data_IF_082278338779
#
_entry.id   IF_082278338779
#
_cell.length_a   1.000
_cell.length_b   1.000
_cell.length_c   1.000
_cell.angle_alpha   90.00
_cell.angle_beta   90.00
_cell.angle_gamma   90.00
#
_symmetry.space_group_name_H-M   'P 1'
#
loop_
_entity.id
_entity.type
_entity.pdbx_description
1 polymer ?
#
# COMPACT_ATOMS: atom_id res chain seq x y z
N UNK A 1 -20.36 37.43 38.86
CA UNK A 1 -19.37 37.01 38.35
C UNK A 1 -18.75 35.93 39.04
N UNK A 2 -19.47 35.62 40.09
CA UNK A 2 -18.54 33.66 40.67
C UNK A 2 -19.67 32.66 40.84
N UNK A 3 -20.70 32.85 39.96
CA UNK A 3 -21.79 31.66 39.40
C UNK A 3 -21.38 31.33 37.77
N UNK A 4 -20.69 32.28 37.17
CA UNK A 4 -20.64 31.62 35.57
C UNK A 4 -19.57 30.95 35.86
N UNK A 5 -18.23 31.26 36.66
CA UNK A 5 -17.15 29.90 36.27
C UNK A 5 -17.75 28.69 37.46
N UNK A 6 -18.84 28.32 38.11
CA UNK A 6 -18.78 27.22 38.86
C UNK A 6 -19.13 26.67 37.86
N UNK A 7 -20.46 26.50 36.67
CA UNK A 7 -21.31 25.83 36.00
C UNK A 7 -19.77 25.92 34.96
N UNK A 8 -19.07 26.31 34.38
CA UNK A 8 -18.33 26.07 32.69
C UNK A 8 -17.23 24.82 33.63
N UNK A 9 -17.06 24.98 35.04
CA UNK A 9 -15.81 23.43 35.69
C UNK A 9 -16.28 22.62 35.48
N UNK A 10 -18.28 22.94 35.82
CA UNK A 10 -18.68 21.66 36.21
C UNK A 10 -19.03 20.69 34.90
N UNK A 11 -19.25 21.47 33.57
CA UNK A 11 -19.34 20.89 32.30
C UNK A 11 -17.95 20.19 32.34
N UNK A 12 -17.35 21.05 31.78
CA UNK A 12 -15.90 20.61 31.35
C UNK A 12 -15.47 19.15 32.29
N UNK A 13 -15.63 18.70 33.77
CA UNK A 13 -15.27 17.74 34.59
C UNK A 13 -16.33 16.76 34.29
N UNK A 14 -17.29 17.07 33.60
CA UNK A 14 -18.67 15.92 33.50
C UNK A 14 -18.22 15.58 32.22
N UNK A 15 -17.42 16.65 30.90
CA UNK A 15 -17.35 16.17 29.79
C UNK A 15 -16.09 14.79 29.61
N UNK A 16 -14.63 15.42 30.63
CA UNK A 16 -13.51 14.64 30.72
C UNK A 16 -13.88 13.36 31.00
N UNK A 17 -14.98 13.13 31.97
CA UNK A 17 -15.52 12.13 33.07
C UNK A 17 -16.11 11.22 31.63
N UNK A 18 -17.06 11.79 30.97
CA UNK A 18 -17.31 11.06 30.18
C UNK A 18 -16.56 10.35 28.58
N UNK A 19 -15.68 11.18 28.49
CA UNK A 19 -14.80 10.46 27.47
C UNK A 19 -13.65 9.56 28.24
N UNK A 20 -13.47 9.43 29.25
CA UNK A 20 -12.69 8.51 30.30
C UNK A 20 -13.43 7.54 30.06
N UNK A 21 -14.65 7.60 30.37
CA UNK A 21 -15.19 6.09 30.68
C UNK A 21 -15.68 5.19 28.99
N UNK A 22 -15.87 6.55 27.77
CA UNK A 22 -15.51 5.64 26.64
C UNK A 22 -14.26 5.48 26.25
N UNK A 23 -13.20 5.87 26.44
CA UNK A 23 -11.68 5.09 26.43
C UNK A 23 -11.32 3.91 26.92
N UNK A 24 -11.92 3.72 28.53
CA UNK A 24 -11.93 2.81 29.22
C UNK A 24 -12.96 1.56 29.01
N UNK A 25 -13.89 1.90 28.39
CA UNK A 25 -15.16 1.02 27.33
C UNK A 25 -14.01 0.44 26.05
N UNK A 26 -13.35 0.88 25.39
CA UNK A 26 -12.79 0.74 24.11
C UNK A 26 -11.73 -0.21 24.60
N UNK A 27 -11.04 0.65 25.19
CA UNK A 27 -9.64 -0.63 25.77
C UNK A 27 -9.81 -1.95 26.46
N UNK A 28 -11.33 -2.20 27.46
CA UNK A 28 -11.69 -3.24 27.88
C UNK A 28 -11.96 -3.89 26.61
N UNK A 29 -12.14 -4.07 25.41
CA UNK A 29 -13.03 -4.92 23.74
C UNK A 29 -11.54 -5.57 23.35
N UNK A 30 -10.57 -4.89 23.54
CA UNK A 30 -9.04 -5.07 22.98
C UNK A 30 -8.18 -5.82 23.79
N UNK A 31 -8.27 -5.14 25.29
CA UNK A 31 -7.39 -5.41 26.17
C UNK A 31 -6.00 -4.30 26.92
N UNK A 32 -6.22 -4.33 27.49
CA UNK A 32 -5.08 -2.67 27.86
C UNK A 32 -3.39 -3.45 27.28
N UNK A 33 -3.04 -4.74 26.99
CA UNK A 33 -1.55 -4.70 26.38
C UNK A 33 -2.13 -4.43 24.70
N UNK A 34 -3.26 -3.99 24.03
CA UNK A 34 -3.74 -3.79 23.22
C UNK A 34 -4.40 -2.15 22.81
N UNK A 35 -3.94 -1.57 23.79
CA UNK A 35 -4.13 0.08 23.37
C UNK A 35 -2.82 1.04 23.83
N UNK A 36 -2.82 1.58 23.28
CA UNK A 36 -2.01 3.26 23.32
C UNK A 36 -2.98 4.06 23.73
N UNK A 37 -2.86 5.22 25.08
CA UNK A 37 -3.62 5.98 25.72
C UNK A 37 -2.74 6.90 26.47
N UNK A 38 -1.22 7.20 26.10
CA UNK A 38 -0.94 7.50 26.56
C UNK A 38 0.07 8.65 25.12
N UNK A 39 0.29 9.61 25.55
CA UNK A 39 0.48 10.34 24.27
C UNK A 39 2.36 10.29 23.63
N UNK A 40 3.24 10.13 24.55
CA UNK A 40 4.44 9.49 24.36
C UNK A 40 4.32 8.40 23.19
N UNK A 41 3.49 7.33 23.38
CA UNK A 41 3.03 5.95 22.83
C UNK A 41 2.49 6.26 21.56
N UNK A 42 1.70 7.06 21.65
CA UNK A 42 0.72 7.64 20.43
C UNK A 42 1.47 8.03 19.21
N UNK A 43 1.99 9.31 19.70
CA UNK A 43 2.77 10.05 19.35
C UNK A 43 3.43 9.68 17.55
N UNK A 44 4.29 8.37 17.35
CA UNK A 44 4.27 7.93 16.54
C UNK A 44 3.48 7.82 15.00
N UNK A 45 2.49 7.61 15.72
CA UNK A 45 0.93 7.43 14.46
C UNK A 45 0.07 8.28 14.21
N UNK A 46 0.51 9.57 14.50
CA UNK A 46 0.00 10.90 14.15
C UNK A 46 0.07 11.63 13.34
N UNK A 47 1.07 11.38 12.78
CA UNK A 47 1.86 12.32 11.65
C UNK A 47 2.04 11.37 10.23
N UNK A 48 2.08 11.85 8.81
CA UNK A 48 2.11 11.00 7.93
C UNK A 48 3.12 10.78 7.37
N UNK A 49 3.45 10.29 6.73
CA UNK A 49 4.79 9.86 6.05
C UNK A 49 5.67 10.68 5.45
N UNK A 50 5.06 12.23 5.08
CA UNK A 50 5.88 13.36 4.76
C UNK A 50 6.09 13.80 5.87
N UNK A 51 5.45 14.05 7.28
CA UNK A 51 5.25 15.03 7.99
C UNK A 51 5.00 15.98 7.82
N UNK A 52 3.74 16.06 6.61
CA UNK A 52 3.10 17.07 6.18
C UNK A 52 1.89 17.31 7.19
N UNK A 53 1.23 16.24 7.86
CA UNK A 53 0.18 16.46 8.44
C UNK A 53 0.21 15.49 9.79
N UNK A 54 -0.19 16.07 10.40
CA UNK A 54 -0.13 15.90 12.42
C UNK A 54 -1.18 15.80 12.66
N UNK A 55 -1.84 15.04 13.68
CA UNK A 55 -3.06 14.75 14.55
C UNK A 55 -3.32 15.01 15.46
N UNK A 56 -4.08 14.19 16.21
CA UNK A 56 -4.20 13.97 17.61
C UNK A 56 -5.54 13.16 17.74
N UNK A 57 -5.27 12.38 18.84
CA UNK A 57 -6.40 11.26 19.29
C UNK A 57 -5.64 10.56 20.62
N UNK A 58 -7.05 10.96 21.55
CA UNK A 58 -6.30 10.14 22.82
C UNK A 58 -6.32 8.84 23.23
N UNK A 59 -6.59 8.00 21.74
CA UNK A 59 -6.84 6.31 22.02
C UNK A 59 -6.22 5.77 20.68
N UNK A 60 -5.52 4.67 20.71
CA UNK A 60 -4.90 3.66 19.72
C UNK A 60 -5.64 2.23 20.44
N UNK A 61 -6.26 1.70 18.81
CA UNK A 61 -6.71 0.25 19.46
C UNK A 61 -5.76 -0.80 18.31
N UNK A 62 -5.56 -2.26 18.97
CA UNK A 62 -4.83 -2.83 17.57
C UNK A 62 -5.96 -4.08 18.09
N UNK A 63 -6.96 -4.02 17.51
CA UNK A 63 -7.39 -5.35 17.26
C UNK A 63 -6.85 -6.59 16.78
N UNK A 64 -7.15 -8.22 17.09
CA UNK A 64 -6.60 -9.15 16.97
C UNK A 64 -7.44 -10.08 16.06
N UNK A 65 -8.45 -9.79 15.59
CA UNK A 65 -9.90 -10.29 14.84
C UNK A 65 -10.65 -9.50 14.69
N UNK A 66 -11.63 -9.55 13.43
CA UNK A 66 -12.12 -9.14 12.57
C UNK A 66 -13.51 -9.07 14.10
N UNK A 67 -13.60 -9.42 14.80
CA UNK A 67 -14.74 -9.43 16.22
C UNK A 67 -14.34 -8.71 17.27
N UNK A 68 -13.22 -8.02 17.21
CA UNK A 68 -12.27 -7.13 17.97
C UNK A 68 -12.92 -5.86 17.30
N UNK A 69 -12.47 -5.60 15.65
CA UNK A 69 -13.04 -4.38 15.12
C UNK A 69 -14.42 -4.49 14.98
N UNK A 70 -15.70 -5.60 15.12
CA UNK A 70 -16.91 -5.48 14.68
C UNK A 70 -17.47 -4.47 16.48
N UNK A 71 -16.64 -5.28 17.31
CA UNK A 71 -17.44 -4.37 19.20
C UNK A 71 -16.87 -3.26 18.87
N UNK A 72 -15.28 -2.64 18.37
CA UNK A 72 -15.22 -1.60 18.48
C UNK A 72 -15.99 -0.82 17.90
N UNK A 73 -16.05 -0.42 16.60
CA UNK A 73 -16.71 -0.03 15.59
C UNK A 73 -18.26 -0.14 15.26
N UNK A 74 -19.45 -1.14 16.21
CA UNK A 74 -20.38 -0.99 16.91
C UNK A 74 -20.64 0.01 18.40
N UNK A 75 -19.22 -0.02 18.76
CA UNK A 75 -19.66 0.78 20.32
C UNK A 75 -19.41 2.13 19.93
N UNK A 76 -18.84 2.53 19.00
CA UNK A 76 -18.42 3.85 18.04
C UNK A 76 -19.65 4.39 17.54
N UNK A 77 -20.20 3.67 16.35
CA UNK A 77 -21.47 4.10 15.91
C UNK A 77 -22.49 4.32 16.93
N UNK A 78 -22.97 3.47 18.15
CA UNK A 78 -23.90 3.50 19.25
C UNK A 78 -23.54 4.97 20.07
N UNK A 79 -22.06 5.75 20.35
CA UNK A 79 -21.16 6.24 20.96
C UNK A 79 -21.49 8.04 20.24
N UNK A 80 -21.56 8.00 18.91
CA UNK A 80 -21.00 8.66 17.56
C UNK A 80 -19.49 9.19 17.93
N UNK A 81 -19.04 8.05 17.97
CA UNK A 81 -17.26 8.28 18.05
C UNK A 81 -16.33 8.29 17.02
N UNK A 82 -15.66 8.92 16.35
CA UNK A 82 -15.11 8.92 14.86
C UNK A 82 -13.96 7.99 15.31
N UNK A 83 -13.76 7.20 13.82
CA UNK A 83 -12.68 6.44 13.91
C UNK A 83 -12.09 6.44 12.71
N UNK A 84 -10.80 6.12 12.24
CA UNK A 84 -9.97 6.66 11.55
C UNK A 84 -8.85 5.70 11.81
N UNK A 85 -9.24 4.21 10.56
CA UNK A 85 -8.40 3.05 10.44
C UNK A 85 -6.92 3.32 9.72
N UNK A 86 -5.81 2.71 10.63
CA UNK A 86 -4.55 2.93 9.75
C UNK A 86 -3.94 1.97 9.61
N UNK A 87 -3.13 1.34 9.06
CA UNK A 87 -2.28 0.09 8.47
C UNK A 87 -0.72 0.57 8.72
N UNK A 88 -0.13 0.56 7.89
CA UNK A 88 1.85 0.34 8.55
C UNK A 88 1.75 1.70 8.04
N UNK A 89 1.05 3.04 8.48
CA UNK A 89 1.01 4.53 8.76
C UNK A 89 1.93 5.21 7.28
N UNK A 90 2.17 4.78 6.31
CA UNK A 90 3.05 4.58 4.70
C UNK A 90 2.22 5.28 3.66
N UNK A 91 0.84 5.74 4.52
CA UNK A 91 0.29 6.65 3.23
C UNK A 91 0.92 8.12 2.89
N UNK A 92 0.72 8.84 2.01
CA UNK A 92 0.79 10.20 1.55
C UNK A 92 0.31 10.84 1.30
N UNK A 93 -1.41 10.24 1.54
CA UNK A 93 -2.54 11.20 1.09
C UNK A 93 -3.45 12.21 2.72
N UNK A 94 -2.86 11.03 3.25
CA UNK A 94 -3.28 11.38 5.14
C UNK A 94 -4.12 10.86 5.75
N UNK A 95 -5.09 9.86 5.07
CA UNK A 95 -6.59 9.33 4.93
C UNK A 95 -6.24 8.41 6.75
N UNK A 96 -4.95 8.26 7.00
CA UNK A 96 -4.41 7.50 8.14
C UNK A 96 -4.56 8.56 9.60
N UNK A 97 -4.23 9.58 8.79
CA UNK A 97 -3.59 10.50 9.98
C UNK A 97 -5.23 11.25 10.93
N UNK A 98 -5.52 11.49 12.34
CA UNK A 98 -6.95 11.89 12.59
C UNK A 98 -6.72 13.11 12.82
N UNK A 99 -7.63 13.57 12.20
CA UNK A 99 -8.25 15.19 12.28
C UNK A 99 -9.28 15.57 13.04
N UNK A 100 -9.58 15.61 14.34
CA UNK A 100 -10.52 15.73 15.31
C UNK A 100 -10.74 17.93 14.83
N UNK A 101 -11.61 17.92 13.83
CA UNK A 101 -11.53 19.41 13.79
C UNK A 101 -12.60 20.04 14.50
N UNK A 102 -14.17 19.01 14.92
CA UNK A 102 -15.38 19.38 15.50
C UNK A 102 -14.99 18.91 17.27
N UNK A 103 -14.39 18.32 17.74
CA UNK A 103 -14.32 17.97 19.19
C UNK A 103 -14.83 16.92 19.74
N UNK A 104 -15.43 16.44 18.94
CA UNK A 104 -15.90 15.07 18.92
C UNK A 104 -14.46 13.71 19.18
N UNK A 105 -15.10 12.73 20.12
CA UNK A 105 -13.83 11.80 20.21
C UNK A 105 -13.39 10.84 19.30
N UNK A 106 -12.38 11.24 18.67
CA UNK A 106 -11.85 10.29 17.45
C UNK A 106 -10.80 9.21 17.98
N UNK A 107 -10.77 8.12 17.36
CA UNK A 107 -10.02 7.24 17.85
C UNK A 107 -9.00 6.65 16.57
N UNK A 108 -8.16 5.85 16.60
CA UNK A 108 -7.09 5.39 15.76
C UNK A 108 -7.44 3.59 16.20
N UNK A 109 -7.90 2.87 15.11
CA UNK A 109 -8.31 1.20 14.97
C UNK A 109 -7.17 1.20 13.89
N UNK A 110 -5.45 0.72 14.96
CA UNK A 110 -4.62 -0.09 13.90
C UNK A 110 -4.86 -1.24 13.32
N UNK A 111 -4.25 -1.60 12.37
CA UNK A 111 -4.87 -3.54 12.02
C UNK A 111 -3.76 -3.85 12.28
N UNK A 112 -2.18 -3.51 12.61
CA UNK A 112 -1.14 -4.71 12.67
C UNK A 112 -0.63 -5.69 13.20
N UNK A 113 -1.94 -6.26 14.49
CA UNK A 113 -2.17 -7.45 14.93
C UNK A 113 -2.71 -8.03 14.28
N UNK A 114 -3.63 -8.11 13.21
CA UNK A 114 -4.19 -8.76 12.38
C UNK A 114 -3.55 -9.69 11.29
N UNK A 115 -2.18 -9.91 11.39
CA UNK A 115 -1.02 -10.07 10.31
C UNK A 115 -1.10 -11.76 10.15
N UNK A 116 -2.09 -12.40 10.24
CA UNK A 116 -2.00 -13.71 10.09
C UNK A 116 -1.96 -14.49 8.22
N UNK A 117 -1.29 -15.07 7.99
CA UNK A 117 -1.66 -15.80 6.58
C UNK A 117 -2.55 -16.81 7.40
N UNK A 118 -3.83 -16.84 6.55
CA UNK A 118 -5.14 -17.74 6.47
C UNK A 118 -4.77 -18.73 6.31
N UNK A 119 -4.88 -18.74 4.91
CA UNK A 119 -4.92 -20.14 3.72
C UNK A 119 -3.94 -19.31 2.33
N UNK A 120 -3.13 -20.29 1.97
CA UNK A 120 -2.85 -20.64 0.72
C UNK A 120 -3.26 -21.36 -0.41
N UNK A 121 -3.02 -21.54 -1.40
CA UNK A 121 -3.96 -22.41 -2.24
C UNK A 121 -3.14 -22.19 -3.61
N UNK A 122 -2.08 -23.18 -3.58
CA UNK A 122 -1.49 -23.11 -5.17
C UNK A 122 -2.02 -23.52 -6.27
N UNK A 123 -3.10 -24.28 -5.98
CA UNK A 123 -3.73 -25.02 -6.95
C UNK A 123 -4.50 -23.55 -7.94
N UNK A 124 -5.20 -22.89 -7.20
CA UNK A 124 -6.05 -21.94 -7.38
C UNK A 124 -5.32 -20.12 -7.36
N UNK A 125 -4.12 -20.73 -6.75
CA UNK A 125 -3.15 -19.79 -6.86
C UNK A 125 -3.46 -18.11 -6.65
N UNK A 126 -4.37 -18.52 -5.10
CA UNK A 126 -4.56 -17.54 -4.22
C UNK A 126 -4.03 -17.67 -2.59
N UNK A 127 -4.27 -16.61 -2.20
CA UNK A 127 -3.91 -16.43 -0.75
C UNK A 127 -4.70 -15.61 -0.01
N UNK A 128 -5.61 -15.90 0.88
CA UNK A 128 -6.59 -15.70 2.48
C UNK A 128 -5.46 -15.05 3.39
N UNK A 129 -5.23 -13.57 3.65
CA UNK A 129 -4.50 -12.65 4.76
C UNK A 129 -5.42 -11.82 5.06
N UNK A 130 -4.83 -11.63 6.93
CA UNK A 130 -5.92 -10.42 7.89
C UNK A 130 -5.12 -9.33 7.25
N UNK A 131 -5.89 -8.00 7.16
CA UNK A 131 -5.43 -6.56 6.53
C UNK A 131 -3.86 -6.28 7.17
N UNK A 132 -3.71 -6.50 8.34
CA UNK A 132 -2.76 -6.10 8.90
C UNK A 132 -0.86 -6.85 8.51
N UNK A 133 -1.49 -7.81 7.51
CA UNK A 133 -0.13 -8.85 6.93
C UNK A 133 0.42 -7.72 6.47
N UNK A 134 1.83 -7.77 6.82
CA UNK A 134 3.00 -6.44 5.61
C UNK A 134 3.26 -7.27 4.14
N UNK A 135 3.19 -6.54 3.13
CA UNK A 135 3.47 -6.83 1.84
C UNK A 135 4.91 -7.71 1.75
N UNK A 136 5.45 -7.88 2.18
CA UNK A 136 7.07 -8.04 1.97
C UNK A 136 6.42 -9.37 2.40
N UNK A 137 5.75 -9.84 3.52
CA UNK A 137 5.85 -10.96 4.11
C UNK A 137 4.89 -11.91 3.19
N UNK A 138 3.63 -11.79 2.54
CA UNK A 138 2.36 -11.90 1.63
C UNK A 138 3.72 -12.16 0.57
N UNK A 139 4.51 -11.49 -0.14
CA UNK A 139 5.42 -12.16 -1.32
C UNK A 139 6.41 -13.02 -0.87
N UNK A 140 7.00 -13.24 -0.04
CA UNK A 140 7.50 -14.02 0.68
C UNK A 140 7.00 -15.41 1.03
N UNK A 141 6.05 -15.16 1.39
CA UNK A 141 4.70 -16.58 1.55
C UNK A 141 4.41 -17.44 0.16
N UNK A 142 3.95 -15.84 -0.77
CA UNK A 142 3.93 -16.98 -2.40
C UNK A 142 5.33 -17.18 -2.53
N UNK A 143 6.60 -17.05 -2.50
CA UNK A 143 7.47 -17.16 -3.01
C UNK A 143 7.63 -19.22 -2.38
N UNK A 144 7.36 -18.96 -1.32
CA UNK A 144 7.39 -20.29 -0.56
C UNK A 144 6.80 -21.64 -1.49
N UNK A 145 5.95 -21.16 -2.05
CA UNK A 145 5.11 -21.95 -2.86
C UNK A 145 5.17 -21.91 -4.50
N UNK A 146 6.33 -21.65 -4.71
CA UNK A 146 6.80 -21.40 -5.86
C UNK A 146 6.10 -20.19 -6.84
N UNK A 147 5.08 -19.27 -6.07
CA UNK A 147 4.15 -18.33 -6.93
C UNK A 147 4.62 -16.74 -6.88
N UNK A 148 4.05 -15.99 -7.12
CA UNK A 148 4.25 -14.28 -7.54
C UNK A 148 3.19 -13.64 -6.57
N UNK A 149 3.15 -13.03 -5.61
CA UNK A 149 2.27 -11.74 -5.38
C UNK A 149 2.65 -10.58 -5.93
N UNK A 150 2.32 -10.16 -7.38
CA UNK A 150 2.91 -8.75 -8.31
C UNK A 150 3.16 -7.57 -7.57
N UNK A 151 2.17 -7.40 -6.80
CA UNK A 151 1.91 -5.66 -5.75
C UNK A 151 3.86 -5.39 -5.44
N UNK A 152 4.53 -4.73 -6.15
CA UNK A 152 5.85 -4.59 -5.74
C UNK A 152 5.79 -2.60 -5.21
N UNK A 153 5.77 -2.29 -3.98
CA UNK A 153 5.92 -0.89 -3.56
C UNK A 153 7.19 0.00 -3.30
N UNK A 154 7.70 0.96 -2.88
CA UNK A 154 8.59 1.36 -2.13
C UNK A 154 8.74 0.72 -0.56
N UNK A 155 7.26 1.04 -0.27
CA UNK A 155 7.04 0.94 1.34
C UNK A 155 6.72 -0.92 1.52
N UNK A 156 7.06 -1.81 0.65
CA UNK A 156 6.52 -3.10 1.06
C UNK A 156 6.81 -3.83 2.09
N UNK A 157 8.41 -3.39 3.14
CA UNK A 157 8.86 -4.01 3.79
C UNK A 157 7.94 -3.51 5.08
N UNK A 158 6.93 -2.53 4.90
CA UNK A 158 5.86 -1.72 6.36
C UNK A 158 4.92 -1.46 5.82
N UNK A 159 4.19 -1.66 4.87
CA UNK A 159 2.98 -1.19 4.19
C UNK A 159 1.84 -2.68 4.55
N UNK A 160 0.70 -2.27 5.02
CA UNK A 160 -0.05 -3.54 4.98
C UNK A 160 -0.88 -3.36 4.12
N UNK A 161 -1.38 -4.75 3.70
CA UNK A 161 -2.13 -4.81 2.56
C UNK A 161 -3.84 -4.54 2.57
N UNK A 162 -4.12 -4.34 4.15
CA UNK A 162 -5.55 -3.80 3.85
C UNK A 162 -5.59 -2.11 3.43
N UNK A 163 -4.51 -1.38 3.93
CA UNK A 163 -3.76 0.09 3.71
C UNK A 163 -3.66 0.12 1.91
N UNK A 164 -3.06 -0.74 0.95
CA UNK A 164 -2.65 -1.45 0.17
C UNK A 164 -4.02 -1.09 -0.68
N UNK A 165 -5.15 -2.38 -0.03
CA UNK A 165 -6.34 -2.31 -1.27
C UNK A 165 -7.47 -1.02 -1.09
N UNK A 166 -7.41 -0.78 0.65
CA UNK A 166 -7.97 0.19 0.62
C UNK A 166 -7.86 1.80 -0.02
N UNK A 167 -6.52 2.12 -0.27
CA UNK A 167 -5.98 2.95 -1.20
C UNK A 167 -5.52 2.42 -3.04
N UNK A 168 -5.94 1.19 -3.11
CA UNK A 168 -5.97 0.58 -4.33
C UNK A 168 -4.69 1.15 -5.34
N UNK A 169 -3.77 0.71 -4.24
CA UNK A 169 -2.17 0.49 -4.52
C UNK A 169 -1.89 0.48 -5.92
N UNK A 170 -1.33 0.83 -6.48
CA UNK A 170 -0.26 0.73 -7.85
C UNK A 170 1.07 0.95 -7.11
N UNK A 171 1.75 -0.26 -8.11
CA UNK A 171 3.01 -0.62 -8.21
C UNK A 171 4.15 -0.13 -8.94
N UNK A 172 4.89 -1.09 -8.99
CA UNK A 172 5.84 -0.81 -10.52
C UNK A 172 5.72 -1.72 -11.20
N UNK A 173 4.77 -2.86 -11.29
CA UNK A 173 4.14 -4.14 -12.27
C UNK A 173 2.90 -3.94 -12.37
N UNK A 174 2.03 -2.77 -12.97
CA UNK A 174 1.01 -2.34 -13.27
C UNK A 174 0.79 -2.49 -14.58
N UNK A 175 1.79 -2.67 -15.10
CA UNK A 175 1.60 -2.93 -16.96
C UNK A 175 1.25 -4.06 -17.45
N UNK A 176 1.54 -5.12 -16.16
CA UNK A 176 1.41 -6.59 -16.29
C UNK A 176 0.52 -6.79 -15.62
N UNK A 177 0.39 -6.52 -13.93
CA UNK A 177 -0.31 -6.97 -13.58
C UNK A 177 -2.01 -6.31 -12.82
N UNK A 178 -1.76 -5.13 -12.99
CA UNK A 178 -2.31 -4.31 -12.69
C UNK A 178 -2.52 -3.17 -11.35
N UNK A 179 -3.05 -2.96 -10.70
CA UNK A 179 -3.03 -2.32 -9.16
C UNK A 179 -3.70 -3.39 -8.23
N UNK A 180 -3.33 -2.97 -7.12
CA UNK A 180 -4.57 -3.76 -5.83
C UNK A 180 -5.58 -4.54 -6.13
N UNK A 181 -6.58 -3.69 -7.36
CA UNK A 181 -8.10 -3.62 -7.26
C UNK A 181 -8.11 -4.94 -8.03
N UNK A 182 -7.05 -5.53 -9.18
CA UNK A 182 -6.97 -6.21 -10.43
C UNK A 182 -6.55 -7.89 -9.34
N UNK A 183 -5.56 -7.13 -8.21
CA UNK A 183 -5.37 -8.59 -7.23
C UNK A 183 -6.30 -9.53 -6.47
N UNK A 184 -7.40 -8.20 -6.10
CA UNK A 184 -8.04 -8.84 -5.28
C UNK A 184 -9.41 -9.65 -5.77
N UNK A 185 -9.72 -10.53 -5.31
CA UNK A 185 -10.56 -11.85 -5.49
C UNK A 185 -12.44 -11.71 -3.95
N UNK A 186 -11.03 -11.42 -3.06
CA UNK A 186 -12.81 -11.10 -1.78
C UNK A 186 -12.22 -10.46 -0.73
N UNK A 187 -12.76 -9.92 -0.11
CA UNK A 187 -12.36 -8.99 1.20
C UNK A 187 -13.89 -9.17 2.12
N UNK A 188 -13.46 -8.92 3.50
CA UNK A 188 -13.88 -9.19 4.69
C UNK A 188 -13.81 -7.56 5.61
N UNK A 189 -14.75 -6.81 5.73
CA UNK A 189 -14.86 -5.59 5.70
C UNK A 189 -15.88 -5.39 7.37
N UNK A 190 -15.87 -4.48 7.95
CA UNK A 190 -16.42 -4.18 9.32
C UNK A 190 -16.95 -2.97 8.45
N UNK A 191 -18.88 -2.71 8.24
CA UNK A 191 -19.39 -1.69 8.02
C UNK A 191 -19.52 -0.74 9.32
N UNK A 192 -19.77 0.92 8.78
CA UNK A 192 -20.21 1.47 10.07
C UNK A 192 -20.89 1.36 10.55
N UNK A 193 -21.97 0.81 10.95
CA UNK A 193 -22.92 0.27 11.57
C UNK A 193 -22.33 -1.10 13.00
N UNK A 194 -21.27 -1.78 12.14
CA UNK A 194 -20.71 -2.86 12.82
C UNK A 194 -20.85 -4.25 12.27
N UNK A 195 -22.30 -4.44 11.31
CA UNK A 195 -22.17 -5.50 10.17
C UNK A 195 -20.82 -5.87 9.71
N UNK A 196 -21.04 -6.87 9.25
CA UNK A 196 -19.75 -7.75 8.54
C UNK A 196 -20.07 -7.82 7.23
N UNK A 197 -19.54 -7.29 6.39
CA UNK A 197 -19.72 -7.64 4.80
C UNK A 197 -18.60 -9.13 4.76
N UNK A 198 -18.62 -10.23 4.30
CA UNK A 198 -17.85 -10.77 3.98
C UNK A 198 -18.12 -11.50 2.52
N UNK A 199 -17.41 -11.34 1.63
CA UNK A 199 -17.12 -11.83 0.10
C UNK A 199 -15.89 -12.65 -0.12
N UNK A 200 -15.28 -13.51 1.03
CA UNK A 200 -13.75 -14.15 1.08
C UNK A 200 -13.30 -15.21 -0.15
N UNK A 201 -14.55 -15.18 -1.25
CA UNK A 201 -14.15 -16.26 -2.91
C UNK A 201 -12.87 -16.20 -2.65
N UNK A 202 -12.27 -17.12 -3.35
CA UNK A 202 -11.20 -17.32 -4.59
C UNK A 202 -11.71 -17.99 -5.44
N UNK A 203 -12.97 -17.55 -6.25
CA UNK A 203 -12.87 -17.91 -7.46
C UNK A 203 -12.50 -16.48 -8.75
N UNK A 204 -11.91 -17.79 -9.58
CA UNK A 204 -11.28 -16.26 -10.89
C UNK A 204 -12.32 -16.08 -11.20
N UNK A 205 -13.72 -17.11 -11.49
CA UNK A 205 -14.93 -16.38 -11.97
C UNK A 205 -15.97 -16.43 -11.13
N UNK A 206 -16.21 -14.77 -11.01
CA UNK A 206 -17.22 -14.75 -10.47
C UNK A 206 -18.34 -13.66 -10.58
N UNK A 207 -19.05 -13.87 -11.47
CA UNK A 207 -20.43 -13.31 -11.65
C UNK A 207 -21.63 -13.33 -11.53
N UNK A 208 -21.40 -13.74 -10.11
CA UNK A 208 -22.82 -13.67 -9.54
C UNK A 208 -23.48 -12.65 -9.00
N UNK A 209 -24.34 -12.03 -8.94
CA UNK A 209 -25.25 -10.68 -8.49
C UNK A 209 -23.75 -9.18 -8.35
N UNK A 210 -23.97 -8.39 -7.48
CA UNK A 210 -22.97 -7.05 -7.60
C UNK A 210 -21.70 -7.70 -7.21
N UNK A 211 -20.52 -7.02 -7.47
CA UNK A 211 -19.10 -7.13 -7.27
C UNK A 211 -18.96 -5.98 -6.52
N UNK A 212 -19.68 -5.97 -4.78
CA UNK A 212 -19.62 -4.83 -3.67
C UNK A 212 -18.48 -4.77 -3.47
N UNK A 213 -17.31 -5.70 -3.21
CA UNK A 213 -15.89 -5.57 -3.01
C UNK A 213 -15.14 -4.31 -3.55
N UNK A 214 -15.55 -3.89 -4.92
CA UNK A 214 -14.67 -3.02 -5.86
C UNK A 214 -15.41 -1.35 -5.02
N UNK A 215 -16.39 -1.57 -3.88
CA UNK A 215 -16.77 0.07 -2.74
C UNK A 215 -15.89 0.14 -2.36
N UNK A 216 -15.22 -0.50 -1.36
CA UNK A 216 -14.13 -0.97 -0.58
C UNK A 216 -12.68 -0.54 -1.19
N UNK A 217 -12.22 -0.80 -2.30
CA UNK A 217 -11.25 -0.63 -3.00
C UNK A 217 -10.97 0.96 -3.38
N UNK A 218 -10.06 1.20 -2.40
CA UNK A 218 -10.01 2.76 -2.49
C UNK A 218 -10.88 3.37 -1.56
N UNK A 219 -11.93 2.88 -1.33
CA UNK A 219 -12.43 3.82 -0.59
C UNK A 219 -11.49 4.57 0.85
N UNK A 220 -10.32 4.34 1.07
CA UNK A 220 -9.63 5.02 2.15
C UNK A 220 -10.03 4.78 3.07
N UNK A 221 -10.95 3.44 3.63
CA UNK A 221 -11.69 3.70 5.44
C UNK A 221 -12.87 4.08 5.36
N UNK A 222 -13.66 4.40 4.19
CA UNK A 222 -14.68 5.33 4.82
C UNK A 222 -15.92 4.80 4.47
N UNK A 223 -16.21 3.70 3.99
CA UNK A 223 -16.98 2.75 4.00
C UNK A 223 -17.46 1.50 4.90
N UNK A 224 -15.80 1.32 5.80
CA UNK A 224 -15.75 0.45 6.38
C UNK A 224 -14.28 0.06 6.88
N UNK A 225 -13.93 -0.91 7.69
CA UNK A 225 -12.47 -1.60 8.25
C UNK A 225 -12.43 -2.73 7.60
N UNK A 226 -11.52 -3.08 6.36
CA UNK A 226 -11.23 -3.79 6.02
C UNK A 226 -10.41 -4.55 7.01
N UNK A 227 -10.80 -6.13 6.92
CA UNK A 227 -10.35 -6.78 7.74
C UNK A 227 -9.38 -8.13 7.20
N UNK A 228 -9.91 -8.92 6.40
CA UNK A 228 -9.30 -10.00 5.61
C UNK A 228 -9.31 -9.69 4.15
N UNK A 229 -8.34 -10.23 3.34
CA UNK A 229 -8.56 -9.80 1.65
C UNK A 229 -8.16 -11.36 1.13
N UNK A 230 -9.26 -11.49 0.30
CA UNK A 230 -8.36 -12.82 -0.99
C UNK A 230 -7.70 -11.99 -1.87
N UNK A 231 -6.00 -12.30 -2.30
CA UNK A 231 -5.60 -12.19 -3.30
C UNK A 231 -5.54 -13.23 -4.03
N UNK A 232 -5.09 -12.71 -5.65
CA UNK A 232 -4.71 -13.65 -6.61
C UNK A 232 -3.13 -13.56 -6.44
N UNK A 233 -2.45 -14.91 -6.71
CA UNK A 233 -0.82 -15.03 -7.07
C UNK A 233 -1.17 -15.31 -8.40
N UNK A 234 0.31 -15.13 -9.00
CA UNK A 234 0.44 -14.98 -10.40
C UNK A 234 1.51 -16.32 -10.33
N UNK A 235 1.92 -17.22 -11.29
CA UNK A 235 3.27 -18.39 -11.61
C UNK A 235 4.13 -17.14 -11.73
N UNK A 236 5.28 -17.34 -11.04
CA UNK A 236 6.97 -17.37 -10.71
C UNK A 236 7.64 -17.14 -12.27
N UNK A 237 7.82 -15.77 -12.90
CA UNK A 237 8.69 -15.89 -13.89
C UNK A 237 10.17 -16.80 -13.92
N UNK A 238 9.75 -17.32 -15.13
CA UNK A 238 10.86 -18.12 -15.21
C UNK A 238 12.52 -17.72 -15.55
N UNK A 239 11.99 -16.13 -15.83
CA UNK A 239 13.38 -15.08 -15.86
C UNK A 239 12.32 -13.61 -15.99
N UNK A 240 13.72 -12.77 -15.70
CA UNK A 240 13.58 -11.35 -15.53
C UNK A 240 14.64 -10.41 -15.62
N UNK A 241 14.33 -10.04 -16.87
CA UNK A 241 15.72 -8.77 -17.48
C UNK A 241 15.22 -7.56 -17.14
N UNK A 242 15.89 -6.86 -16.78
CA UNK A 242 15.74 -5.45 -16.05
C UNK A 242 17.27 -4.97 -17.14
N UNK A 243 16.09 -3.31 -17.98
CA UNK A 243 17.32 -2.42 -18.70
C UNK A 243 16.56 -1.28 -18.31
N UNK A 244 18.02 -0.54 -18.25
CA UNK A 244 18.15 0.78 -18.09
C UNK A 244 18.73 1.76 -19.69
N UNK A 245 17.77 2.59 -20.54
CA UNK A 245 18.20 3.31 -21.52
C UNK A 245 18.01 4.45 -20.92
N UNK A 246 18.87 5.49 -21.97
CA UNK A 246 18.86 6.69 -22.20
C UNK A 246 17.78 7.27 -23.33
N UNK A 247 17.40 8.32 -22.93
CA UNK A 247 16.47 9.56 -24.02
C UNK A 247 16.45 10.84 -24.34
N UNK A 248 16.24 11.23 -25.28
CA UNK A 248 16.37 12.47 -25.71
C UNK A 248 15.50 13.81 -25.08
N UNK A 249 14.33 13.13 -24.97
CA UNK A 249 12.70 13.48 -24.59
C UNK A 249 11.79 12.59 -24.39
N UNK A 250 10.57 13.46 -23.97
CA UNK A 250 9.80 12.72 -23.36
C UNK A 250 8.92 11.81 -24.65
N UNK A 251 9.22 12.24 -26.02
CA UNK A 251 8.07 11.71 -26.80
C UNK A 251 8.99 10.19 -27.55
N UNK A 252 10.25 10.26 -27.08
CA UNK A 252 11.16 9.36 -27.49
C UNK A 252 10.74 7.95 -26.64
N UNK A 253 10.63 8.08 -25.08
CA UNK A 253 9.88 7.60 -24.32
C UNK A 253 8.59 7.04 -24.38
N UNK A 254 7.94 7.58 -24.54
CA UNK A 254 6.18 7.38 -25.23
C UNK A 254 6.63 6.06 -26.66
N UNK A 255 6.95 6.69 -27.96
CA UNK A 255 7.13 5.64 -28.70
C UNK A 255 8.04 4.30 -28.38
N UNK A 256 9.14 4.92 -27.58
CA UNK A 256 9.74 3.31 -26.88
C UNK A 256 9.09 2.47 -26.38
N UNK A 257 8.12 2.82 -25.36
CA UNK A 257 6.76 2.02 -24.35
C UNK A 257 6.26 1.52 -25.62
N UNK A 258 5.67 2.13 -26.61
CA UNK A 258 4.82 1.42 -27.67
C UNK A 258 5.90 0.32 -28.26
N UNK A 259 7.17 0.76 -29.45
CA UNK A 259 7.81 -0.83 -29.18
C UNK A 259 8.27 -1.87 -28.64
N UNK A 260 8.49 -1.16 -27.33
CA UNK A 260 8.75 -2.63 -26.39
C UNK A 260 7.24 -3.35 -26.06
N UNK A 261 5.83 -3.01 -25.90
CA UNK A 261 5.30 -3.66 -25.90
C UNK A 261 4.89 -4.18 -27.27
N UNK A 262 5.26 -3.94 -28.34
CA UNK A 262 5.30 -4.50 -29.61
C UNK A 262 5.45 -5.24 -29.88
N UNK A 263 6.77 -5.62 -28.93
CA UNK A 263 7.84 -6.50 -29.45
C UNK A 263 7.47 -7.69 -28.21
N UNK A 264 7.28 -7.07 -27.12
CA UNK A 264 7.46 -8.27 -25.98
C UNK A 264 5.98 -8.56 -25.09
N UNK A 265 5.22 -7.73 -25.71
CA UNK A 265 3.47 -8.12 -25.23
C UNK A 265 2.99 -7.79 -24.07
N UNK A 266 2.60 -8.46 -23.70
CA UNK A 266 2.13 -8.56 -21.92
C UNK A 266 3.23 -9.23 -21.36
N UNK A 267 4.65 -9.52 -21.33
CA UNK A 267 5.68 -9.38 -20.44
C UNK A 267 6.55 -8.63 -20.28
N UNK A 268 5.98 -7.14 -20.75
CA UNK A 268 6.29 -5.88 -19.91
C UNK A 268 5.82 -5.82 -18.61
N UNK A 269 6.96 -6.02 -17.73
CA UNK A 269 6.19 -5.95 -16.18
C UNK A 269 6.11 -4.15 -15.85
N UNK A 270 7.28 -3.82 -16.05
CA UNK A 270 7.46 -2.43 -15.22
C UNK A 270 8.24 -1.06 -16.77
N UNK A 271 7.24 0.01 -16.26
CA UNK A 271 8.39 0.47 -17.35
C UNK A 271 8.31 1.89 -16.41
N UNK A 272 9.41 2.24 -16.25
CA UNK A 272 10.25 3.65 -15.16
C UNK A 272 10.35 4.47 -15.71
N UNK A 273 10.05 5.98 -15.68
CA UNK A 273 10.37 7.29 -16.59
C UNK A 273 11.12 8.17 -15.36
N UNK A 274 12.59 8.32 -15.34
CA UNK A 274 13.14 9.36 -14.39
C UNK A 274 13.55 10.66 -15.17
N UNK A 275 13.33 11.30 -14.58
CA UNK A 275 13.26 13.13 -14.97
C UNK A 275 14.98 13.09 -15.16
N UNK A 276 15.58 13.99 -15.92
CA UNK A 276 16.75 14.46 -15.67
C UNK A 276 17.33 14.80 -14.48
N UNK A 277 16.07 16.12 -14.09
CA UNK A 277 16.01 16.66 -12.81
C UNK A 277 16.18 15.83 -11.64
N UNK A 278 15.53 14.68 -11.45
CA UNK A 278 15.58 14.08 -10.31
C UNK A 278 17.12 12.92 -10.51
N UNK A 279 17.68 12.59 -11.66
CA UNK A 279 18.93 12.49 -11.46
C UNK A 279 19.81 13.33 -11.38
N UNK A 280 19.74 14.17 -11.49
CA UNK A 280 20.33 15.68 -10.76
C UNK A 280 20.64 15.62 -9.18
N UNK A 281 19.22 15.39 -8.81
CA UNK A 281 19.09 15.37 -7.32
C UNK A 281 19.67 14.47 -6.87
N UNK A 282 19.17 13.03 -7.36
CA UNK A 282 19.81 11.61 -6.82
C UNK A 282 21.79 11.77 -6.59
N UNK A 283 22.20 12.33 -7.73
CA UNK A 283 23.85 12.87 -7.94
C UNK A 283 24.44 13.84 -6.47
N UNK A 284 23.38 14.86 -6.42
CA UNK A 284 23.91 15.79 -5.52
C UNK A 284 23.70 15.54 -4.51
N UNK A 285 22.81 14.41 -4.00
CA UNK A 285 22.14 14.54 -2.50
C UNK A 285 22.32 13.16 -1.89
N UNK A 286 22.46 11.95 -3.08
CA UNK A 286 22.60 10.20 -2.57
C UNK A 286 24.03 10.06 -3.30
N UNK A 287 24.57 10.46 -2.63
CA UNK A 287 26.20 9.96 -3.80
C UNK A 287 25.89 8.50 -3.04
N UNK A 288 25.29 7.79 -2.35
CA UNK A 288 25.99 6.34 -2.41
C UNK A 288 25.39 5.39 -3.42
N UNK A 289 24.09 6.36 -4.38
CA UNK A 289 23.88 5.63 -5.59
C UNK A 289 24.31 5.65 -6.71
N UNK A 290 24.72 5.12 -7.48
CA UNK A 290 25.17 5.13 -8.50
C UNK A 290 24.68 5.13 -9.85
N UNK A 291 24.69 6.33 -10.92
CA UNK A 291 24.38 6.57 -11.70
C UNK A 291 24.91 5.60 -13.13
N UNK A 292 24.17 3.93 -13.51
CA UNK A 292 25.38 3.43 -14.53
C UNK A 292 25.36 4.10 -15.40
N UNK A 293 24.63 5.18 -16.26
CA UNK A 293 24.10 6.13 -17.58
C UNK A 293 24.19 7.09 -17.40
N UNK A 294 24.56 7.65 -16.29
CA UNK A 294 25.30 9.49 -15.94
C UNK A 294 23.89 9.97 -15.49
N UNK A 295 23.80 11.74 -15.32
CA UNK A 295 22.80 12.03 -15.56
C UNK A 295 22.70 13.29 -16.02
N UNK A 296 23.96 13.61 -17.08
CA UNK A 296 23.90 14.85 -17.92
C UNK A 296 23.00 14.05 -19.37
N UNK A 297 22.04 15.13 -19.93
CA UNK A 297 21.60 15.90 -21.05
C UNK A 297 20.89 14.25 -21.75
N UNK A 298 19.92 13.66 -20.53
CA UNK A 298 19.17 12.29 -20.67
C UNK A 298 18.43 12.56 -19.59
N UNK A 299 16.71 11.61 -20.39
CA UNK A 299 15.74 11.18 -19.37
C UNK A 299 16.44 9.98 -19.45
N UNK A 300 16.11 9.03 -18.50
CA UNK A 300 16.10 7.69 -18.02
C UNK A 300 14.74 6.64 -17.83
N UNK A 301 15.10 5.51 -18.76
CA UNK A 301 14.23 4.72 -18.54
C UNK A 301 14.39 3.54 -18.01
N UNK A 302 13.94 2.59 -16.62
CA UNK A 302 14.04 1.33 -16.33
C UNK A 302 12.91 0.81 -17.01
N UNK A 303 13.01 -0.62 -17.11
CA UNK A 303 12.07 -1.29 -17.71
C UNK A 303 12.20 -2.82 -17.97
N UNK A 304 11.44 -3.65 -17.56
CA UNK A 304 11.36 -4.85 -17.46
C UNK A 304 10.36 -5.50 -18.22
N UNK A 305 11.19 -6.93 -18.81
CA UNK A 305 10.67 -7.71 -19.26
C UNK A 305 10.74 -8.96 -18.95
N UNK A 306 9.81 -10.11 -19.10
CA UNK A 306 9.83 -11.24 -18.12
C UNK A 306 9.73 -12.54 -19.15
N UNK A 307 10.26 -13.95 -19.11
CA UNK A 307 9.71 -14.76 -20.11
C UNK A 307 10.57 -14.49 -21.08
N UNK A 308 12.06 -14.00 -21.72
CA UNK A 308 12.46 -13.97 -22.91
C UNK A 308 13.72 -14.25 -22.26
N UNK A 309 14.42 -13.99 -23.61
CA UNK A 309 16.09 -14.21 -23.44
C UNK A 309 16.77 -12.94 -23.58
N UNK A 310 18.09 -12.79 -23.38
CA UNK A 310 18.78 -11.69 -23.42
C UNK A 310 19.26 -11.16 -24.48
N UNK A 311 19.38 -11.97 -25.57
CA UNK A 311 19.95 -11.60 -26.85
C UNK A 311 18.59 -11.07 -27.54
N UNK A 312 16.82 -11.39 -27.38
CA UNK A 312 16.16 -10.83 -27.98
C UNK A 312 15.76 -9.58 -27.30
N UNK A 313 16.08 -8.94 -26.18
CA UNK A 313 16.17 -7.71 -25.82
C UNK A 313 17.14 -6.81 -26.26
N UNK A 314 18.71 -7.26 -26.33
CA UNK A 314 19.81 -7.00 -26.76
C UNK A 314 19.26 -6.44 -28.32
N UNK A 315 18.67 -6.94 -29.07
CA UNK A 315 18.54 -7.14 -30.79
C UNK A 315 17.80 -6.15 -30.96
N UNK A 316 16.27 -5.97 -29.89
CA UNK A 316 15.49 -4.64 -29.83
C UNK A 316 16.45 -3.65 -29.37
N UNK A 317 17.23 -3.47 -28.28
CA UNK A 317 17.77 -2.25 -27.84
C UNK A 317 18.59 -1.82 -28.74
N UNK A 318 19.34 -2.47 -29.78
CA UNK A 318 20.35 -2.35 -31.14
C UNK A 318 19.56 -1.49 -32.50
N UNK A 319 18.38 -1.77 -32.11
CA UNK A 319 17.27 -1.71 -33.31
C UNK A 319 16.72 0.07 -33.07
N UNK A 320 16.05 0.10 -31.56
CA UNK A 320 15.63 1.69 -31.09
C UNK A 320 17.11 2.55 -31.05
N UNK A 321 18.33 2.05 -31.01
CA UNK A 321 19.39 2.99 -31.07
C UNK A 321 19.80 2.92 -32.33
N UNK A 322 19.67 2.47 -33.37
CA UNK A 322 19.31 2.58 -34.98
C UNK A 322 18.40 3.53 -35.02
N UNK A 323 17.16 3.53 -34.88
CA UNK A 323 15.92 4.47 -34.94
C UNK A 323 15.69 5.87 -34.27
N UNK A 324 17.03 5.90 -33.43
CA UNK A 324 17.46 7.21 -32.38
C UNK A 324 16.58 7.36 -31.45
N UNK A 325 15.45 6.42 -30.55
CA UNK A 325 14.95 6.63 -29.71
C UNK A 325 15.62 6.16 -28.39
N UNK A 326 16.70 5.49 -28.94
CA UNK A 326 17.54 5.20 -27.49
C UNK A 326 19.06 5.96 -27.90
N UNK A 327 19.45 6.64 -26.93
CA UNK A 327 20.91 7.00 -26.95
C UNK A 327 22.00 6.22 -26.36
N UNK A 328 21.65 5.42 -25.49
CA UNK A 328 22.51 4.62 -24.54
C UNK A 328 21.70 3.48 -24.00
N UNK A 329 22.30 2.83 -23.05
CA UNK A 329 21.64 1.60 -22.45
C UNK A 329 22.60 0.36 -22.34
N UNK A 330 21.97 -0.29 -21.15
CA UNK A 330 22.61 -0.99 -20.40
C UNK A 330 21.18 -2.50 -19.81
N UNK A 331 21.77 -3.72 -19.96
CA UNK A 331 20.97 -4.80 -19.43
C UNK A 331 21.59 -5.29 -18.31
N UNK A 332 20.97 -5.70 -17.36
CA UNK A 332 21.61 -5.96 -15.93
C UNK A 332 21.73 -7.49 -16.43
N UNK A 333 23.03 -7.41 -15.85
CA UNK A 333 23.53 -9.25 -16.15
C UNK A 333 23.46 -10.18 -14.99
N UNK A 334 22.93 -9.61 -13.32
CA UNK A 334 22.88 -10.28 -12.21
C UNK A 334 21.74 -9.12 -11.67
N UNK A 335 21.45 -10.42 -10.40
CA UNK A 335 20.70 -9.65 -9.34
C UNK A 335 21.23 -8.04 -8.91
N UNK A 336 22.73 -8.28 -8.49
CA UNK A 336 23.20 -7.57 -8.04
C UNK A 336 22.72 -5.29 -8.66
N UNK A 337 23.44 -5.73 -9.81
CA UNK A 337 22.69 -4.74 -10.90
C UNK A 337 21.66 -4.66 -11.61
N UNK A 338 20.59 -5.50 -11.11
CA UNK A 338 19.18 -5.22 -11.27
C UNK A 338 18.63 -4.11 -10.16
N UNK A 339 18.99 -4.66 -8.78
CA UNK A 339 18.95 -3.76 -8.10
C UNK A 339 19.73 -2.67 -7.62
N UNK A 340 20.85 -2.33 -8.47
CA UNK A 340 21.43 -1.30 -8.64
C UNK A 340 20.73 -0.26 -8.98
N UNK A 341 19.74 -0.51 -10.70
CA UNK A 341 19.24 0.38 -11.15
C UNK A 341 17.72 0.81 -10.86
N UNK A 342 17.52 -0.40 -9.98
CA UNK A 342 15.99 -0.45 -9.29
C UNK A 342 16.42 1.16 -8.31
N UNK A 343 17.33 1.10 -7.68
CA UNK A 343 18.15 2.04 -6.58
C UNK A 343 17.78 3.69 -6.72
N UNK A 344 17.95 3.55 -8.33
CA UNK A 344 17.77 4.98 -8.81
C UNK A 344 16.69 5.60 -8.66
N UNK A 345 15.65 4.92 -8.78
CA UNK A 345 14.33 5.01 -8.26
C UNK A 345 13.48 5.32 -7.20
#
# INVERSE_FOLDING_TARGET
MHHYLSQSGHCLLAYKTHMENHIDNLISIVGAANALDREEDIHPFLEDWRGQLKGSTPLILFPKNTNDVQKIVHYCHENDIKIVSQGGNTSLCGANVPNSSDHKLEIVINTSKMNQVIEVDPFNQSIIVESGCILQNIQNTAEDHDLLFPLSLSAEGTCQIGGNVSTNAGGVNVLKYGMARDQVMGIEAVLPDGSIFSDLKSLRKNNTGYDLKQLFIGAEGTLGVITKVSLRLSSSPHREITSMVSVKKVGDAIALLKETKNRFGDNVTAFEFISQSCLVAINNFLNHIKLPLGYKDSWQIIFEVINHDEDALSEFLEEQVEKGLVTNGLIAKNEKERNDFWLVR
#
